data_IF_890153361935
#
_entry.id   IF_890153361935
#
_cell.length_a   1.000
_cell.length_b   1.000
_cell.length_c   1.000
_cell.angle_alpha   90.00
_cell.angle_beta   90.00
_cell.angle_gamma   90.00
#
_symmetry.space_group_name_H-M   'P 1'
#
loop_
_entity.id
_entity.type
_entity.pdbx_description
1 polymer ?
#
# COMPACT_ATOMS: atom_id res chain seq x y z
N UNK A 1 -46.64 -28.42 82.32
CA UNK A 1 -47.57 -27.95 81.13
C UNK A 1 -46.97 -27.82 80.00
N UNK A 2 -47.07 -28.51 78.80
CA UNK A 2 -46.77 -28.21 77.74
C UNK A 2 -46.90 -27.00 77.05
N UNK A 3 -45.74 -26.53 75.96
CA UNK A 3 -46.02 -25.23 75.21
C UNK A 3 -45.13 -25.57 74.24
N UNK A 4 -46.80 -26.35 73.10
CA UNK A 4 -46.26 -26.17 71.60
C UNK A 4 -45.45 -24.97 70.65
N UNK A 5 -44.71 -25.18 71.20
CA UNK A 5 -43.58 -24.30 70.21
C UNK A 5 -43.37 -24.75 68.19
N UNK A 6 -44.26 -23.93 67.62
CA UNK A 6 -44.02 -24.39 65.79
C UNK A 6 -42.58 -24.69 65.45
N UNK A 7 -42.44 -25.42 64.31
CA UNK A 7 -41.05 -25.61 64.19
C UNK A 7 -41.57 -24.25 62.89
N UNK A 8 -40.41 -23.57 62.78
CA UNK A 8 -40.24 -22.98 61.74
C UNK A 8 -39.30 -23.40 60.28
N UNK A 9 -40.44 -24.12 59.10
CA UNK A 9 -39.87 -24.89 58.12
C UNK A 9 -38.42 -23.54 57.44
N UNK A 10 -37.15 -24.51 58.01
CA UNK A 10 -35.94 -23.64 57.28
C UNK A 10 -36.25 -23.61 55.84
N UNK A 11 -36.17 -22.66 55.16
CA UNK A 11 -36.13 -22.51 53.59
C UNK A 11 -34.38 -23.17 53.39
N UNK A 12 -34.34 -24.26 52.68
CA UNK A 12 -32.90 -24.86 52.30
C UNK A 12 -32.70 -24.13 50.88
N UNK A 13 -31.29 -23.23 51.03
CA UNK A 13 -31.13 -22.43 50.02
C UNK A 13 -31.31 -23.89 48.55
N UNK A 14 -31.20 -22.93 47.64
CA UNK A 14 -31.33 -23.45 46.31
C UNK A 14 -29.91 -23.55 45.77
N UNK A 15 -29.73 -25.26 45.30
CA UNK A 15 -28.35 -25.51 44.88
C UNK A 15 -27.87 -24.77 43.62
N UNK A 16 -26.76 -24.23 43.26
CA UNK A 16 -25.98 -23.31 42.47
C UNK A 16 -26.55 -23.84 41.01
N UNK A 17 -27.27 -25.10 40.76
CA UNK A 17 -26.94 -25.93 39.27
C UNK A 17 -28.50 -25.14 39.73
N UNK A 18 -29.44 -25.40 40.26
CA UNK A 18 -30.90 -24.96 40.52
C UNK A 18 -30.74 -23.67 40.15
N UNK A 19 -29.94 -22.91 40.84
CA UNK A 19 -30.21 -21.27 40.20
C UNK A 19 -29.64 -21.09 38.97
N UNK A 20 -28.41 -21.50 38.11
CA UNK A 20 -28.05 -21.98 37.17
C UNK A 20 -29.71 -22.04 36.21
N UNK A 21 -30.57 -23.16 36.43
CA UNK A 21 -31.04 -23.64 35.71
C UNK A 21 -32.65 -22.57 35.59
N UNK A 22 -32.63 -21.52 36.75
CA UNK A 22 -33.89 -20.85 36.75
C UNK A 22 -33.56 -19.52 36.09
N UNK A 23 -32.16 -18.49 35.85
CA UNK A 23 -31.31 -18.21 35.20
C UNK A 23 -31.52 -17.98 33.82
N UNK A 24 -31.18 -19.56 33.79
CA UNK A 24 -30.96 -20.10 31.70
C UNK A 24 -32.64 -19.99 31.14
N UNK A 25 -33.37 -20.50 32.36
CA UNK A 25 -35.04 -20.84 32.03
C UNK A 25 -35.55 -19.19 31.92
N UNK A 26 -35.53 -18.26 32.84
CA UNK A 26 -35.54 -16.65 32.50
C UNK A 26 -34.97 -16.14 31.45
N UNK A 27 -33.66 -16.36 31.13
CA UNK A 27 -33.37 -15.85 29.63
C UNK A 27 -33.88 -15.92 28.36
N UNK A 28 -34.02 -17.62 28.42
CA UNK A 28 -34.96 -18.16 27.19
C UNK A 28 -36.40 -18.00 27.44
N UNK A 29 -36.76 -17.42 28.31
CA UNK A 29 -38.22 -17.09 28.39
C UNK A 29 -38.43 -15.12 28.14
N UNK A 30 -37.31 -14.24 28.61
CA UNK A 30 -37.11 -13.37 27.58
C UNK A 30 -36.46 -13.56 26.07
N UNK A 31 -35.91 -14.31 25.76
CA UNK A 31 -35.85 -14.21 24.67
C UNK A 31 -37.17 -15.02 23.95
N UNK A 32 -37.96 -15.72 24.37
CA UNK A 32 -38.93 -15.97 23.79
C UNK A 32 -40.12 -14.94 23.71
N UNK A 33 -40.29 -14.02 24.78
CA UNK A 33 -41.34 -12.71 24.95
C UNK A 33 -40.34 -11.97 23.85
N UNK A 34 -39.49 -11.79 23.87
CA UNK A 34 -38.36 -10.51 22.94
C UNK A 34 -38.88 -11.12 21.22
N UNK A 35 -38.58 -12.45 21.16
CA UNK A 35 -39.45 -12.80 19.55
C UNK A 35 -40.77 -12.66 19.20
N UNK A 36 -41.36 -12.60 20.04
CA UNK A 36 -43.07 -12.70 20.41
C UNK A 36 -43.37 -10.94 19.89
N UNK A 37 -42.61 -10.54 20.90
CA UNK A 37 -42.87 -9.13 20.60
C UNK A 37 -42.33 -8.69 19.38
N UNK A 38 -41.36 -8.71 18.63
CA UNK A 38 -40.29 -8.30 17.98
C UNK A 38 -41.66 -9.28 16.88
N UNK A 39 -42.62 -10.15 16.81
CA UNK A 39 -43.23 -10.85 16.20
C UNK A 39 -44.57 -9.89 15.93
N UNK A 40 -45.22 -9.64 16.73
CA UNK A 40 -46.38 -8.57 17.29
C UNK A 40 -46.18 -7.26 16.69
N UNK A 41 -44.60 -6.66 16.60
CA UNK A 41 -44.10 -5.29 16.32
C UNK A 41 -44.35 -5.35 14.78
N UNK A 42 -43.56 -6.56 13.45
CA UNK A 42 -43.59 -6.81 12.46
C UNK A 42 -44.53 -7.20 11.92
N UNK A 43 -45.74 -7.63 12.95
CA UNK A 43 -46.65 -8.40 12.28
C UNK A 43 -47.81 -7.88 12.55
N UNK A 44 -48.15 -7.16 13.39
CA UNK A 44 -49.34 -6.48 14.02
C UNK A 44 -49.93 -5.27 13.35
N UNK A 45 -49.16 -4.53 12.23
CA UNK A 45 -49.58 -3.97 11.32
C UNK A 45 -49.71 -3.99 9.89
N UNK A 46 -50.23 -5.08 9.40
CA UNK A 46 -50.36 -5.41 8.01
C UNK A 46 -52.12 -5.30 7.28
N UNK A 47 -52.66 -4.58 7.92
CA UNK A 47 -53.92 -4.35 7.36
C UNK A 47 -54.51 -3.04 7.79
N UNK A 48 -53.92 -2.07 7.12
CA UNK A 48 -54.66 -0.87 6.61
C UNK A 48 -53.58 -0.03 6.03
N UNK A 49 -53.33 0.81 4.85
CA UNK A 49 -53.00 2.08 4.67
C UNK A 49 -51.68 2.45 4.19
N UNK A 50 -51.00 2.39 3.34
CA UNK A 50 -50.22 3.12 2.52
C UNK A 50 -48.86 2.66 2.68
N UNK A 51 -48.21 2.65 1.61
CA UNK A 51 -46.87 2.92 1.43
C UNK A 51 -45.73 3.50 2.54
N UNK A 52 -45.00 2.53 2.73
CA UNK A 52 -43.25 3.14 2.94
C UNK A 52 -42.35 2.29 3.26
N UNK A 53 -41.82 1.22 3.01
CA UNK A 53 -41.11 0.32 2.84
C UNK A 53 -40.07 1.22 3.14
N UNK A 54 -39.79 1.30 4.78
CA UNK A 54 -38.21 1.18 5.61
C UNK A 54 -37.69 0.37 5.59
N UNK A 55 -37.21 -0.29 4.61
CA UNK A 55 -36.33 -1.83 4.25
C UNK A 55 -34.71 -1.56 5.15
N UNK A 56 -34.72 -1.63 6.65
CA UNK A 56 -33.44 -1.44 6.83
C UNK A 56 -32.25 -2.62 6.29
N UNK A 57 -32.19 -2.19 5.16
CA UNK A 57 -31.03 -3.10 4.47
C UNK A 57 -29.57 -2.13 4.95
N UNK A 58 -28.75 -2.71 5.01
CA UNK A 58 -27.62 -1.97 4.94
C UNK A 58 -27.38 -1.26 3.78
N UNK A 59 -27.49 -0.36 3.71
CA UNK A 59 -27.48 0.49 2.29
C UNK A 59 -26.06 -0.28 1.70
N UNK A 60 -26.08 -0.97 0.84
CA UNK A 60 -24.86 -1.13 0.23
C UNK A 60 -24.63 0.17 -0.88
N UNK A 61 -23.39 0.97 -0.36
CA UNK A 61 -23.20 2.22 -1.13
C UNK A 61 -23.55 1.88 -2.94
N UNK A 62 -24.15 2.80 -3.13
CA UNK A 62 -24.49 2.35 -4.60
C UNK A 62 -23.27 2.41 -5.70
N UNK A 63 -22.59 1.33 -5.95
CA UNK A 63 -21.51 1.30 -6.68
C UNK A 63 -21.87 2.03 -8.10
N UNK A 64 -20.83 3.30 -8.40
CA UNK A 64 -20.47 4.07 -9.23
C UNK A 64 -19.43 4.29 -10.43
N UNK A 65 -19.65 4.59 -11.49
CA UNK A 65 -18.79 4.51 -12.96
C UNK A 65 -18.61 5.97 -12.93
N UNK A 66 -17.16 6.47 -13.48
CA UNK A 66 -16.57 7.68 -13.71
C UNK A 66 -16.89 7.88 -15.05
N UNK A 67 -17.62 9.28 -15.46
CA UNK A 67 -18.18 9.60 -16.57
C UNK A 67 -16.40 9.85 -17.11
N UNK A 68 -15.93 9.76 -18.92
CA UNK A 68 -15.29 10.92 -19.43
C UNK A 68 -13.46 10.14 -19.11
N UNK A 69 -13.40 9.09 -18.67
CA UNK A 69 -12.25 8.42 -18.06
C UNK A 69 -11.39 8.00 -19.57
N UNK A 70 -9.94 9.13 -19.97
CA UNK A 70 -9.34 8.50 -21.03
C UNK A 70 -8.12 7.82 -20.16
N UNK A 71 -7.94 6.67 -20.48
CA UNK A 71 -6.79 5.74 -19.99
C UNK A 71 -5.53 6.07 -20.59
N UNK A 72 -5.42 7.09 -21.80
CA UNK A 72 -4.38 7.57 -22.21
C UNK A 72 -3.75 8.99 -21.70
N UNK A 73 -4.66 9.91 -21.14
CA UNK A 73 -3.86 11.40 -20.44
C UNK A 73 -2.90 11.33 -19.86
N UNK A 74 -3.03 10.14 -18.75
CA UNK A 74 -2.69 10.19 -17.54
C UNK A 74 -0.71 9.06 -17.86
N UNK A 75 -0.69 8.21 -18.87
CA UNK A 75 -0.06 7.02 -19.19
C UNK A 75 1.62 7.70 -19.16
N UNK A 76 2.08 7.04 -18.11
CA UNK A 76 3.81 6.78 -17.57
C UNK A 76 4.21 6.42 -19.02
N UNK A 77 5.35 7.73 -19.73
CA UNK A 77 5.81 6.76 -20.35
C UNK A 77 6.77 6.78 -19.94
N UNK A 78 7.61 5.07 -19.33
CA UNK A 78 8.45 4.57 -19.39
C UNK A 78 9.93 4.65 -19.45
N UNK A 79 9.92 5.21 -20.99
CA UNK A 79 11.35 5.67 -21.47
C UNK A 79 12.16 7.10 -20.88
N UNK A 80 11.22 7.49 -20.23
CA UNK A 80 11.99 9.44 -19.39
C UNK A 80 11.97 8.99 -17.99
N UNK A 81 11.76 7.75 -17.71
CA UNK A 81 12.31 7.15 -16.32
C UNK A 81 12.84 5.64 -15.89
N UNK A 82 13.91 5.65 -17.35
CA UNK A 82 14.44 4.25 -16.64
C UNK A 82 15.54 3.92 -15.92
N UNK A 83 15.58 5.11 -14.97
CA UNK A 83 16.70 5.08 -13.89
C UNK A 83 16.10 5.22 -12.67
N UNK A 84 14.24 5.69 -12.78
CA UNK A 84 13.62 5.82 -11.63
C UNK A 84 12.34 4.75 -11.43
N UNK A 85 12.02 4.31 -12.56
CA UNK A 85 11.04 2.88 -12.79
C UNK A 85 11.71 1.74 -12.65
N UNK A 86 11.58 0.60 -11.89
CA UNK A 86 12.26 -0.38 -11.69
C UNK A 86 11.98 -1.53 -13.25
N UNK A 87 13.44 -1.82 -13.50
CA UNK A 87 12.66 -2.17 -15.00
C UNK A 87 12.61 -4.10 -14.44
N UNK A 88 12.35 -4.94 -15.09
CA UNK A 88 12.02 -6.43 -15.33
C UNK A 88 13.66 -7.21 -14.86
N UNK A 89 13.24 -7.81 -13.96
CA UNK A 89 14.53 -8.58 -13.29
C UNK A 89 14.17 -10.00 -13.02
N UNK A 90 15.20 -10.93 -13.13
CA UNK A 90 15.19 -11.89 -12.53
C UNK A 90 14.20 -11.93 -11.24
N UNK A 91 13.12 -13.12 -11.22
CA UNK A 91 12.75 -13.55 -9.57
C UNK A 91 13.64 -13.45 -8.34
N UNK A 92 13.41 -12.22 -7.39
CA UNK A 92 14.24 -12.27 -6.27
C UNK A 92 14.11 -13.13 -5.28
N UNK A 93 12.49 -14.22 -5.50
CA UNK A 93 12.38 -15.02 -4.38
C UNK A 93 11.97 -14.24 -3.36
N UNK A 94 11.72 -15.06 -2.22
CA UNK A 94 10.73 -14.66 -0.87
C UNK A 94 11.88 -14.01 0.00
N UNK A 95 13.20 -14.39 -0.43
CA UNK A 95 14.26 -13.38 0.57
C UNK A 95 14.32 -11.76 0.54
N UNK A 96 13.51 -11.97 -0.61
CA UNK A 96 13.65 -10.49 -1.43
C UNK A 96 12.67 -10.09 -0.36
N UNK A 97 11.49 -10.43 -0.82
CA UNK A 97 10.34 -9.86 0.43
C UNK A 97 10.67 -10.28 1.90
N UNK A 98 10.87 -11.11 2.24
CA UNK A 98 11.18 -11.10 3.87
C UNK A 98 11.93 -10.01 4.18
N UNK A 99 13.04 -9.09 3.68
CA UNK A 99 13.93 -8.26 3.52
C UNK A 99 13.34 -7.07 3.56
N UNK A 100 12.03 -6.89 2.70
CA UNK A 100 11.30 -5.38 2.61
C UNK A 100 10.26 -4.89 3.66
N UNK A 101 10.32 -4.18 4.39
CA UNK A 101 9.12 -3.96 5.19
C UNK A 101 8.04 -2.86 4.02
N UNK A 102 7.08 -3.62 4.19
CA UNK A 102 5.49 -3.21 3.01
C UNK A 102 5.06 -1.90 4.07
N UNK A 103 4.82 -0.43 4.25
CA UNK A 103 4.12 0.68 4.25
C UNK A 103 3.28 1.00 3.19
N UNK A 104 1.94 0.89 3.80
CA UNK A 104 0.52 1.17 3.43
C UNK A 104 -0.67 1.21 4.18
N UNK A 105 -2.29 1.29 3.13
CA UNK A 105 -3.15 1.06 3.51
C UNK A 105 -3.73 0.32 4.53
N UNK A 106 -5.05 -0.13 3.86
CA UNK A 106 -6.07 -1.69 3.92
C UNK A 106 -5.79 -2.36 3.42
N UNK A 107 -4.99 -1.86 1.83
CA UNK A 107 -4.47 -2.80 0.54
C UNK A 107 -3.20 -3.33 1.50
N UNK A 108 -2.35 -2.72 1.88
CA UNK A 108 -1.16 -3.50 2.59
C UNK A 108 -1.38 -4.49 3.66
N UNK A 109 -2.37 -3.76 4.64
CA UNK A 109 -3.04 -4.52 6.17
C UNK A 109 -3.39 -6.26 5.16
N UNK A 110 -4.12 -6.10 4.22
CA UNK A 110 -4.61 -7.31 3.50
C UNK A 110 -3.29 -8.64 3.11
N UNK A 111 -2.27 -7.59 2.87
CA UNK A 111 -1.10 -8.74 2.30
C UNK A 111 -0.65 -9.70 3.60
N UNK A 112 -0.70 -9.28 5.06
CA UNK A 112 -0.19 -9.87 6.06
C UNK A 112 -1.42 -10.45 7.01
N UNK A 113 -2.26 -9.97 6.74
CA UNK A 113 -3.60 -10.57 8.15
C UNK A 113 -5.00 -11.07 7.17
N UNK A 114 -4.68 -10.78 5.75
CA UNK A 114 -5.79 -12.03 4.87
C UNK A 114 -4.69 -12.57 4.11
N UNK A 115 -4.10 -12.55 3.59
CA UNK A 115 -3.58 -13.42 2.42
C UNK A 115 -2.11 -13.64 2.68
N UNK A 116 -1.28 -13.75 3.58
CA UNK A 116 -0.09 -14.19 3.99
C UNK A 116 0.96 -14.29 2.84
N UNK A 117 0.42 -13.44 2.47
CA UNK A 117 2.16 -12.81 1.40
C UNK A 117 3.26 -12.07 2.54
N UNK A 118 2.63 -11.64 3.12
CA UNK A 118 3.48 -10.99 4.17
C UNK A 118 3.35 -11.60 5.59
N UNK A 119 4.34 -11.05 6.94
CA UNK A 119 3.92 -11.41 7.98
C UNK A 119 3.83 -9.97 8.91
N UNK A 120 3.64 -10.00 10.03
CA UNK A 120 3.51 -9.01 10.87
C UNK A 120 5.11 -8.16 11.02
N UNK A 121 6.10 -9.18 11.01
CA UNK A 121 7.50 -8.36 10.63
C UNK A 121 8.31 -8.00 9.43
N UNK A 122 7.60 -8.19 8.30
CA UNK A 122 7.72 -7.20 7.63
C UNK A 122 6.48 -6.67 6.82
N UNK A 123 5.10 -6.11 7.52
CA UNK A 123 4.32 -5.13 6.86
C UNK A 123 3.67 -4.60 7.78
N UNK A 124 2.89 -2.92 7.92
CA UNK A 124 2.39 -2.40 8.49
C UNK A 124 1.76 -1.65 7.83
N UNK A 125 0.25 -1.93 7.71
CA UNK A 125 -0.72 -1.67 7.64
C UNK A 125 -1.87 -0.85 8.02
N UNK A 126 -2.05 0.73 7.61
CA UNK A 126 -2.86 1.36 8.58
C UNK A 126 -4.46 1.55 7.65
N UNK A 127 -5.28 0.82 8.29
CA UNK A 127 -6.60 0.48 7.74
C UNK A 127 -7.26 2.26 7.52
N UNK A 128 -7.62 3.24 5.94
CA UNK A 128 -7.98 4.24 5.94
C UNK A 128 -6.98 5.31 5.92
N UNK A 129 -5.38 4.91 6.41
CA UNK A 129 -4.92 5.89 6.36
C UNK A 129 -4.28 6.62 5.14
N UNK A 130 -4.02 7.78 4.57
CA UNK A 130 -3.57 8.80 3.62
C UNK A 130 -2.59 9.30 3.34
N UNK A 131 -1.61 9.41 2.70
CA UNK A 131 -0.26 10.14 2.64
C UNK A 131 -0.02 11.49 3.24
N UNK A 132 -1.24 11.99 3.75
CA UNK A 132 -1.38 13.07 4.40
C UNK A 132 -0.64 13.02 5.95
N UNK A 133 -1.20 11.75 6.00
CA UNK A 133 -0.91 11.26 7.50
C UNK A 133 0.68 10.42 7.99
N UNK A 134 1.21 10.01 6.85
CA UNK A 134 2.77 9.50 6.61
C UNK A 134 3.78 9.45 7.51
N UNK A 135 3.85 11.47 7.58
CA UNK A 135 4.82 11.63 8.79
C UNK A 135 4.59 11.89 10.05
N UNK A 136 3.11 11.57 10.46
CA UNK A 136 2.94 11.91 12.16
C UNK A 136 2.16 11.30 12.51
N UNK A 137 1.25 10.19 11.70
CA UNK A 137 0.22 9.40 12.39
C UNK A 137 1.06 8.28 12.62
N UNK A 138 0.65 8.00 14.30
CA UNK A 138 1.36 6.75 15.25
C UNK A 138 0.12 5.87 15.10
N UNK A 139 0.90 4.91 14.34
CA UNK A 139 0.02 3.68 13.83
C UNK A 139 -0.15 2.06 13.98
N UNK A 140 1.52 1.87 14.47
CA UNK A 140 1.78 0.13 14.63
C UNK A 140 2.24 0.39 15.88
N UNK A 141 2.03 -1.14 16.54
CA UNK A 141 2.61 -0.91 18.40
C UNK A 141 3.66 -1.89 18.17
N UNK A 142 4.83 -1.39 18.66
CA UNK A 142 5.77 -2.66 18.49
C UNK A 142 6.33 -3.03 19.62
N UNK A 143 6.96 -4.46 19.72
CA UNK A 143 7.36 -4.98 20.82
C UNK A 143 8.44 -3.62 21.96
N UNK A 144 8.62 -4.10 23.13
CA UNK A 144 8.98 -3.06 23.94
C UNK A 144 8.37 -1.76 24.25
N UNK A 145 7.29 -1.07 23.15
CA UNK A 145 7.06 0.31 23.28
C UNK A 145 5.23 -0.20 23.89
N UNK A 146 5.21 1.04 24.48
CA UNK A 146 3.73 0.49 25.05
C UNK A 146 3.08 1.57 24.31
N UNK A 147 2.87 2.97 23.69
CA UNK A 147 2.14 3.16 22.39
C UNK A 147 2.80 2.90 20.91
N UNK A 148 1.68 3.65 20.40
CA UNK A 148 1.82 3.37 18.47
C UNK A 148 3.04 4.38 18.33
N UNK A 149 3.15 4.28 17.65
CA UNK A 149 5.11 4.75 16.76
C UNK A 149 4.33 5.09 15.31
N UNK A 150 4.85 6.03 14.71
CA UNK A 150 4.77 6.62 13.16
C UNK A 150 5.36 5.33 12.65
N UNK A 151 5.38 5.10 11.10
CA UNK A 151 5.68 5.24 10.33
C UNK A 151 7.48 5.13 10.43
N UNK A 152 7.37 6.19 10.18
CA UNK A 152 9.26 6.47 10.61
C UNK A 152 10.12 6.09 11.42
N UNK A 153 9.48 5.98 12.61
CA UNK A 153 9.81 5.15 14.38
C UNK A 153 10.26 4.10 13.86
N UNK A 154 8.92 3.49 13.28
CA UNK A 154 8.99 1.76 13.11
C UNK A 154 9.96 1.55 12.04
N UNK A 155 10.48 2.03 11.08
CA UNK A 155 11.37 2.00 10.06
C UNK A 155 12.95 1.75 10.68
N UNK A 156 13.10 2.72 12.32
CA UNK A 156 14.29 3.08 12.46
C UNK A 156 14.52 1.64 13.65
N UNK A 157 13.12 1.14 13.99
CA UNK A 157 13.59 0.34 14.70
C UNK A 157 13.42 -1.26 14.57
N UNK A 158 12.62 -1.54 13.28
CA UNK A 158 12.67 -2.51 12.20
C UNK A 158 13.84 -3.09 11.54
N UNK A 159 14.57 -1.65 11.15
CA UNK A 159 15.55 -1.44 10.03
C UNK A 159 15.80 -2.40 9.16
N UNK A 160 14.67 -2.10 7.99
CA UNK A 160 14.88 -2.90 6.68
C UNK A 160 15.74 -2.76 6.05
N UNK A 161 16.04 -3.48 5.09
CA UNK A 161 16.69 -3.18 3.72
C UNK A 161 15.97 -2.42 3.05
N UNK A 162 15.06 -2.49 2.85
CA UNK A 162 14.56 -1.35 1.82
C UNK A 162 12.79 -1.52 2.29
N UNK A 163 12.47 -0.34 1.99
CA UNK A 163 10.37 -0.01 2.30
C UNK A 163 9.83 0.18 0.82
N UNK A 164 8.64 -1.00 0.90
CA UNK A 164 7.69 -0.43 -0.60
C UNK A 164 6.08 0.30 0.30
N UNK A 165 6.42 1.61 -0.29
CA UNK A 165 5.49 2.63 0.11
C UNK A 165 3.95 2.18 -0.69
N UNK A 166 2.77 2.00 -0.33
CA UNK A 166 1.90 2.05 -0.81
C UNK A 166 0.27 2.81 -0.04
N UNK A 167 0.34 3.96 -0.63
CA UNK A 167 -0.64 4.93 -0.34
C UNK A 167 -1.09 5.78 -1.04
N UNK A 168 -2.62 6.51 -1.30
CA UNK A 168 -2.63 7.42 -2.37
C UNK A 168 -4.37 6.97 -2.53
N UNK A 169 -4.91 5.96 -2.55
CA UNK A 169 -6.11 5.89 -2.53
C UNK A 169 -7.31 6.44 -1.76
N UNK A 170 -6.64 6.94 -0.22
CA UNK A 170 -7.89 7.69 0.69
C UNK A 170 -7.30 9.02 0.75
N UNK A 171 -6.46 9.28 -0.16
CA UNK A 171 -6.31 10.77 -0.53
C UNK A 171 -7.23 11.31 -1.74
N UNK A 172 -7.49 10.44 -2.51
CA UNK A 172 -8.77 11.25 -4.06
C UNK A 172 -9.90 11.48 -2.97
N UNK A 173 -9.85 12.91 -4.23
CA UNK A 173 -10.58 13.87 -3.93
C UNK A 173 -11.04 14.79 -4.80
N UNK A 174 -12.11 15.41 -5.06
CA UNK A 174 -12.05 16.29 -6.24
C UNK A 174 -11.58 17.78 -5.50
N UNK A 175 -11.12 17.62 -4.75
CA UNK A 175 -11.28 19.42 -3.74
C UNK A 175 -9.39 19.15 -3.29
N UNK A 176 -8.58 17.85 -3.79
CA UNK A 176 -7.38 17.95 -3.47
C UNK A 176 -6.44 17.84 -4.51
N UNK A 177 -5.13 18.51 -4.48
CA UNK A 177 -4.87 18.71 -5.37
C UNK A 177 -3.59 17.72 -5.65
N UNK A 178 -3.16 17.13 -6.80
CA UNK A 178 -2.04 16.18 -7.14
C UNK A 178 -1.01 17.10 -6.52
N UNK A 179 -0.51 18.04 -6.37
CA UNK A 179 0.95 18.63 -5.78
C UNK A 179 0.86 18.75 -4.45
N UNK A 180 -0.51 19.35 -3.79
CA UNK A 180 -0.38 18.76 -1.92
C UNK A 180 -0.19 17.27 -1.71
N UNK A 181 -1.07 16.68 -2.83
CA UNK A 181 -0.54 14.88 -2.47
C UNK A 181 1.08 14.63 -2.55
N UNK A 182 1.19 15.35 -3.40
CA UNK A 182 3.24 15.29 -3.40
C UNK A 182 3.96 15.81 -2.64
N UNK A 183 3.58 17.00 -2.36
CA UNK A 183 4.01 17.73 -1.45
C UNK A 183 3.89 16.51 0.61
N UNK A 184 2.91 16.31 0.59
CA UNK A 184 2.60 15.65 1.49
C UNK A 184 3.46 14.06 1.91
N UNK A 185 3.40 13.09 0.88
CA UNK A 185 3.39 12.21 0.99
C UNK A 185 5.59 12.37 0.49
N UNK A 186 5.73 13.09 -0.09
CA UNK A 186 7.63 13.42 -0.33
C UNK A 186 7.70 13.66 1.61
N UNK A 187 7.27 14.85 1.89
CA UNK A 187 7.32 14.93 3.27
C UNK A 187 7.30 13.70 4.24
N UNK A 188 6.35 13.10 4.16
CA UNK A 188 6.28 11.78 4.76
C UNK A 188 7.20 10.58 4.59
N UNK A 189 7.61 10.80 3.74
CA UNK A 189 8.87 9.77 3.38
C UNK A 189 10.55 10.25 3.84
N UNK A 190 10.29 12.01 3.59
CA UNK A 190 11.49 12.34 4.09
C UNK A 190 11.53 12.33 5.43
N UNK A 191 10.74 11.92 6.52
CA UNK A 191 11.22 11.30 7.92
C UNK A 191 11.01 10.14 8.04
N UNK A 192 10.88 9.25 7.02
CA UNK A 192 11.11 7.95 7.40
C UNK A 192 13.02 7.79 6.82
N UNK A 193 13.41 8.46 5.72
CA UNK A 193 14.61 8.85 5.75
C UNK A 193 15.33 9.15 6.75
N UNK A 194 15.30 10.63 7.16
CA UNK A 194 15.78 10.90 8.48
C UNK A 194 15.78 9.89 9.67
N UNK A 195 14.79 8.99 10.04
CA UNK A 195 14.74 8.70 11.09
C UNK A 195 15.73 6.96 10.63
N UNK A 196 15.86 6.60 9.70
CA UNK A 196 17.15 5.04 9.01
C UNK A 196 17.50 5.44 7.81
N UNK A 197 19.01 6.39 7.78
CA UNK A 197 19.33 6.96 6.49
C UNK A 197 19.57 5.26 5.59
N UNK A 198 20.14 4.81 6.34
CA UNK A 198 20.26 3.40 5.58
C UNK A 198 19.20 2.57 4.45
N UNK A 199 18.04 2.98 4.66
CA UNK A 199 16.80 2.39 4.09
C UNK A 199 16.79 2.40 2.23
N UNK A 200 16.68 1.90 1.67
CA UNK A 200 15.65 1.93 0.34
C UNK A 200 14.69 2.15 0.01
N UNK A 201 14.47 3.31 -0.13
CA UNK A 201 12.87 4.06 -0.65
C UNK A 201 12.23 3.58 -2.14
N UNK A 202 11.64 2.88 -1.99
CA UNK A 202 10.78 2.30 -3.32
C UNK A 202 9.19 2.47 -3.00
N UNK A 203 8.71 3.89 -4.25
CA UNK A 203 7.29 3.89 -3.98
C UNK A 203 6.40 3.09 -4.82
N UNK A 204 5.69 2.35 -4.36
CA UNK A 204 4.99 1.90 -5.44
C UNK A 204 3.38 2.16 -5.68
N UNK A 205 3.21 2.53 -7.03
CA UNK A 205 2.07 3.33 -7.67
C UNK A 205 0.85 2.67 -7.07
N UNK A 206 -0.29 3.45 -6.87
CA UNK A 206 -1.75 3.77 -5.89
C UNK A 206 -1.99 2.02 -7.22
N UNK A 207 -2.81 1.55 -6.35
CA UNK A 207 -3.56 0.05 -7.42
C UNK A 207 -4.80 0.98 -8.24
N UNK A 208 -5.27 0.33 -9.45
CA UNK A 208 -6.09 1.05 -10.46
C UNK A 208 -7.35 0.47 -9.91
N UNK A 209 -8.56 1.50 -9.72
CA UNK A 209 -10.02 0.95 -8.86
C UNK A 209 -10.40 0.44 -10.20
N UNK A 210 -11.88 0.09 -9.12
CA UNK A 210 -12.64 -1.06 -10.16
C UNK A 210 -13.71 -0.32 -11.21
N UNK A 211 -13.71 -0.48 -12.02
CA UNK A 211 -14.90 0.51 -13.48
C UNK A 211 -16.17 0.28 -12.79
N UNK A 212 -16.97 -0.65 -11.65
CA UNK A 212 -17.63 -0.16 -10.40
C UNK A 212 -16.95 0.11 -9.40
N UNK A 213 -16.79 0.65 -8.71
CA UNK A 213 -16.26 1.44 -7.49
C UNK A 213 -17.37 2.40 -6.37
N UNK A 214 -17.24 2.10 -5.28
CA UNK A 214 -18.07 3.18 -4.04
C UNK A 214 -17.30 4.15 -3.87
N UNK A 215 -18.52 5.33 -3.56
CA UNK A 215 -17.98 6.89 -3.56
C UNK A 215 -17.50 7.54 -5.22
N UNK A 216 -17.97 8.39 -5.54
CA UNK A 216 -17.32 9.40 -6.59
C UNK A 216 -16.74 9.90 -7.00
N UNK A 217 -16.18 9.74 -5.51
CA UNK A 217 -15.25 11.48 -5.20
C UNK A 217 -13.63 10.70 -5.57
N UNK A 218 -13.96 8.98 -5.84
CA UNK A 218 -12.79 8.56 -6.31
C UNK A 218 -12.62 8.31 -8.17
N UNK A 219 -11.49 8.70 -8.45
CA UNK A 219 -11.22 8.37 -10.04
C UNK A 219 -10.12 7.80 -10.38
N UNK A 220 -10.36 6.93 -11.76
CA UNK A 220 -8.88 6.31 -12.36
C UNK A 220 -8.33 7.53 -13.07
N UNK A 221 -8.42 8.95 -13.45
CA UNK A 221 -8.58 9.90 -13.84
C UNK A 221 -7.56 10.33 -12.54
N UNK A 222 -7.59 10.32 -11.52
CA UNK A 222 -6.72 10.92 -10.23
C UNK A 222 -5.73 9.93 -9.43
N UNK A 223 -6.05 9.13 -10.19
CA UNK A 223 -5.34 7.61 -9.82
C UNK A 223 -4.05 7.47 -10.35
N UNK A 224 -4.47 7.42 -11.77
CA UNK A 224 -3.33 7.70 -12.85
C UNK A 224 -2.63 9.14 -12.80
N UNK A 225 -3.51 10.61 -12.98
CA UNK A 225 -2.75 11.49 -12.12
C UNK A 225 -1.60 11.18 -11.17
N UNK A 226 -1.72 10.95 -10.03
CA UNK A 226 -1.35 10.67 -9.00
C UNK A 226 -0.05 9.71 -9.08
N UNK A 227 -0.43 8.69 -9.89
CA UNK A 227 0.77 7.76 -10.22
C UNK A 227 1.92 8.20 -10.82
N UNK A 228 1.70 8.91 -12.15
CA UNK A 228 2.34 10.05 -12.99
C UNK A 228 3.37 11.31 -12.49
N UNK A 229 2.46 12.03 -10.81
CA UNK A 229 3.43 12.87 -10.63
C UNK A 229 4.01 11.75 -9.44
N UNK A 230 3.67 10.35 -8.90
CA UNK A 230 4.70 9.99 -8.11
C UNK A 230 5.56 9.52 -8.28
N UNK A 231 6.15 9.31 -9.89
CA UNK A 231 7.08 8.91 -10.47
C UNK A 231 8.36 10.15 -10.84
N UNK A 232 7.66 11.29 -10.81
CA UNK A 232 8.39 12.73 -10.88
C UNK A 232 8.78 12.54 -9.71
N UNK A 233 8.19 12.78 -8.43
CA UNK A 233 8.39 12.61 -7.43
C UNK A 233 10.05 11.69 -6.78
N UNK A 234 9.89 10.86 -7.29
CA UNK A 234 10.66 9.84 -6.88
C UNK A 234 12.13 10.00 -7.94
N UNK A 235 12.10 10.99 -9.34
CA UNK A 235 13.45 10.90 -9.95
C UNK A 235 13.92 12.50 -9.22
N UNK A 236 12.95 13.25 -8.58
CA UNK A 236 13.04 14.77 -8.10
C UNK A 236 14.28 14.42 -7.09
N UNK A 237 13.79 13.18 -6.09
CA UNK A 237 14.42 12.62 -4.80
C UNK A 237 15.49 11.13 -4.86
N UNK A 238 16.19 10.76 -6.19
CA UNK A 238 16.61 9.59 -6.32
C UNK A 238 16.32 8.50 -5.73
N UNK A 239 15.13 8.21 -5.45
CA UNK A 239 13.93 6.78 -5.17
C UNK A 239 13.46 6.47 -6.48
N UNK A 240 13.25 4.88 -6.10
CA UNK A 240 12.61 4.36 -6.61
C UNK A 240 11.35 4.00 -6.29
N UNK A 241 10.23 3.85 -8.27
CA UNK A 241 9.08 3.83 -8.04
C UNK A 241 8.98 2.52 -8.86
N UNK A 242 8.20 1.49 -7.96
CA UNK A 242 7.42 0.29 -8.73
C UNK A 242 6.21 0.80 -9.48
N UNK A 243 6.06 0.19 -10.39
CA UNK A 243 5.15 0.85 -11.12
C UNK A 243 3.69 -0.85 -11.59
N UNK A 244 3.50 -1.29 -10.37
CA UNK A 244 2.90 -2.26 -10.19
C UNK A 244 1.44 -2.48 -10.77
N UNK A 245 0.69 -1.05 -11.17
CA UNK A 245 -0.76 -0.93 -10.95
C UNK A 245 -0.50 -1.24 -12.75
N UNK A 246 0.22 -1.30 -13.61
CA UNK A 246 0.74 -2.00 -15.06
C UNK A 246 -0.18 -3.14 -14.87
N UNK A 247 0.33 -4.29 -14.69
CA UNK A 247 -0.10 -5.60 -14.39
C UNK A 247 -0.99 -5.48 -13.77
N UNK A 248 -1.53 -4.55 -12.94
CA UNK A 248 -3.15 -4.70 -11.99
C UNK A 248 -4.40 -4.15 -13.08
N UNK A 249 -3.71 -3.17 -13.99
CA UNK A 249 -5.09 -3.17 -14.97
C UNK A 249 -5.21 -3.86 -16.05
N UNK A 250 -6.25 -3.38 -17.22
CA UNK A 250 -7.33 -4.02 -18.27
C UNK A 250 -6.60 -2.74 -19.10
N UNK A 251 -5.47 -3.72 -19.98
CA UNK A 251 -5.01 -2.41 -21.10
C UNK A 251 -6.26 -2.03 -21.83
N UNK A 252 -7.38 -2.20 -22.25
CA UNK A 252 -8.28 -2.20 -23.26
C UNK A 252 -9.28 -0.69 -22.04
N UNK A 253 -9.37 -0.80 -21.13
CA UNK A 253 -10.23 0.08 -20.01
C UNK A 253 -9.46 0.91 -19.03
N UNK A 254 -8.11 0.56 -18.99
CA UNK A 254 -7.45 1.62 -17.56
C UNK A 254 -7.64 1.36 -16.39
N UNK A 255 -8.90 0.46 -16.18
CA UNK A 255 -9.70 0.23 -15.04
C UNK A 255 -9.07 -1.01 -14.54
N UNK A 256 -9.04 -1.88 -12.90
CA UNK A 256 -8.43 -3.12 -12.88
C UNK A 256 -9.09 -4.18 -13.50
N UNK A 257 -8.51 -5.04 -13.71
CA UNK A 257 -8.50 -6.42 -14.36
C UNK A 257 -9.88 -7.08 -13.58
N UNK A 258 -10.79 -7.70 -14.40
CA UNK A 258 -12.05 -8.00 -13.89
C UNK A 258 -11.37 -9.10 -12.59
N UNK A 259 -12.23 -9.22 -11.61
CA UNK A 259 -11.88 -9.90 -9.99
C UNK A 259 -10.59 -9.82 -9.06
N UNK A 260 -9.85 -8.71 -10.19
CA UNK A 260 -8.84 -7.84 -9.45
C UNK A 260 -9.12 -7.54 -8.09
N UNK A 261 -10.59 -6.63 -7.49
CA UNK A 261 -10.78 -5.79 -6.55
C UNK A 261 -11.92 -6.50 -6.15
N UNK A 262 -12.41 -6.14 -5.14
CA UNK A 262 -13.44 -6.74 -4.17
C UNK A 262 -14.95 -6.18 -5.19
N UNK A 263 -15.74 -7.16 -5.32
CA UNK A 263 -16.96 -6.49 -5.69
C UNK A 263 -18.18 -5.80 -5.21
N UNK A 264 -17.59 -6.05 -3.76
CA UNK A 264 -18.43 -4.81 -2.89
C UNK A 264 -17.77 -3.82 -3.13
N UNK A 265 -16.46 -3.18 -3.04
CA UNK A 265 -16.83 -1.72 -2.87
C UNK A 265 -15.81 -1.49 -4.30
N UNK A 266 -15.27 -2.21 -4.91
CA UNK A 266 -14.10 -1.65 -6.07
C UNK A 266 -12.99 -1.48 -6.14
N UNK A 267 -12.63 -1.42 -4.56
CA UNK A 267 -11.29 -0.70 -4.42
C UNK A 267 -9.94 -1.35 -3.47
N UNK A 268 -10.88 -2.57 -2.58
CA UNK A 268 -9.77 -3.05 -2.40
C UNK A 268 -9.37 -4.38 -2.78
N UNK A 269 -8.03 -4.74 -3.17
CA UNK A 269 -7.47 -5.72 -3.96
C UNK A 269 -7.81 -6.80 -3.16
N UNK A 270 -7.87 -8.56 -4.41
CA UNK A 270 -8.30 -9.74 -4.26
C UNK A 270 -7.36 -10.23 -4.16
N UNK A 271 -7.02 -11.86 -3.97
CA UNK A 271 -6.32 -12.79 -3.23
C UNK A 271 -5.31 -12.55 -4.96
N UNK A 272 -6.10 -12.57 -6.01
CA UNK A 272 -5.54 -12.60 -6.96
C UNK A 272 -5.10 -11.94 -7.77
N UNK A 273 -5.14 -9.94 -7.47
CA UNK A 273 -4.30 -9.21 -7.45
C UNK A 273 -3.07 -9.27 -7.18
N UNK A 274 -3.44 -9.37 -5.35
CA UNK A 274 -2.25 -9.68 -4.52
C UNK A 274 -0.89 -10.60 -5.12
N UNK A 275 -1.68 -12.07 -5.77
CA UNK A 275 -0.53 -12.83 -6.39
C UNK A 275 0.37 -12.15 -7.03
N UNK A 276 -0.06 -11.22 -8.16
CA UNK A 276 0.43 -10.68 -9.38
C UNK A 276 1.31 -9.40 -8.85
N UNK A 277 0.82 -8.79 -7.65
CA UNK A 277 1.65 -7.86 -7.05
C UNK A 277 2.57 -8.29 -6.79
N UNK A 278 2.63 -8.98 -6.08
CA UNK A 278 3.87 -10.16 -5.22
C UNK A 278 4.98 -10.71 -6.24
N UNK A 279 4.38 -11.30 -7.36
CA UNK A 279 5.30 -12.14 -8.66
C UNK A 279 6.06 -10.56 -9.12
N UNK A 280 5.42 -9.13 -9.46
CA UNK A 280 5.37 -8.22 -9.74
C UNK A 280 7.04 -7.55 -8.68
N UNK A 281 6.39 -7.10 -7.57
CA UNK A 281 7.55 -7.19 -6.51
C UNK A 281 9.07 -7.83 -6.50
N UNK A 282 8.39 -9.37 -6.94
CA UNK A 282 9.56 -9.93 -7.01
C UNK A 282 10.68 -9.95 -8.68
N UNK A 283 9.78 -9.96 -9.27
CA UNK A 283 10.87 -9.41 -10.90
C UNK A 283 10.67 -8.26 -11.24
N UNK A 284 10.90 -7.18 -10.28
CA UNK A 284 10.82 -5.97 -10.67
C UNK A 284 11.51 -5.56 -8.98
N UNK A 285 12.77 -6.26 -8.92
CA UNK A 285 13.53 -6.05 -7.47
C UNK A 285 14.48 -4.99 -7.82
N UNK A 286 14.80 -4.00 -6.43
CA UNK A 286 15.76 -3.09 -6.17
C UNK A 286 16.90 -3.76 -5.10
N UNK A 287 17.99 -4.32 -5.87
CA UNK A 287 18.89 -5.02 -5.02
C UNK A 287 20.31 -4.19 -5.03
N UNK A 288 20.61 -3.89 -3.56
CA UNK A 288 21.30 -2.88 -3.43
C UNK A 288 22.52 -3.21 -2.68
N UNK A 289 24.16 -2.76 -2.01
CA UNK A 289 24.55 -3.23 -0.83
C UNK A 289 24.31 -3.10 0.28
N UNK A 290 24.40 -4.09 1.35
CA UNK A 290 24.01 -3.48 2.58
C UNK A 290 24.53 -2.96 3.69
N UNK A 291 24.30 -1.37 3.43
CA UNK A 291 25.42 -0.16 3.97
C UNK A 291 24.33 -0.80 5.20
N UNK A 292 23.67 -0.91 5.93
CA UNK A 292 22.88 -0.97 7.16
C UNK A 292 24.22 -1.12 8.45
N UNK A 293 24.01 -0.06 9.15
CA UNK A 293 24.73 -0.24 10.59
C UNK A 293 24.70 -1.79 11.11
N UNK A 294 25.55 -1.93 11.57
CA UNK A 294 24.99 -3.37 12.20
C UNK A 294 23.84 -3.50 13.70
N UNK A 295 22.99 -4.84 12.31
CA UNK A 295 21.35 -4.75 12.75
C UNK A 295 21.73 -5.10 13.87
N UNK A 296 20.92 -4.55 15.02
CA UNK A 296 20.77 -4.63 16.40
C UNK A 296 19.22 -4.57 17.51
N UNK A 297 18.49 -4.92 17.90
CA UNK A 297 17.31 -5.16 18.39
C UNK A 297 16.25 -4.93 17.68
N UNK A 298 16.43 -5.74 16.48
CA UNK A 298 15.08 -5.36 15.68
C UNK A 298 13.64 -5.69 16.41
N UNK A 299 12.93 -4.47 16.35
CA UNK A 299 11.73 -4.26 17.29
C UNK A 299 10.49 -6.00 15.94
N UNK A 300 9.98 -6.35 16.93
CA UNK A 300 9.01 -7.51 16.53
C UNK A 300 7.71 -6.35 16.25
N UNK A 301 6.82 -6.57 15.30
CA UNK A 301 5.55 -5.96 15.27
C UNK A 301 4.73 -6.71 16.06
N UNK A 302 4.11 -6.21 17.19
CA UNK A 302 3.25 -7.17 18.03
C UNK A 302 1.42 -7.11 16.96
N UNK A 303 0.94 -8.69 16.85
CA UNK A 303 -0.10 -8.54 16.02
C UNK A 303 -1.44 -7.86 16.65
N UNK A 304 -2.50 -7.40 15.40
CA UNK A 304 -3.48 -6.86 15.03
C UNK A 304 -3.81 -5.45 15.74
N UNK A 305 -2.70 -5.00 16.20
CA UNK A 305 -3.09 -3.50 16.49
C UNK A 305 -2.52 -2.48 16.14
N UNK A 306 -2.43 -2.73 14.56
CA UNK A 306 -2.61 -1.00 14.13
C UNK A 306 -3.81 -0.74 13.63
N UNK A 307 -4.07 0.83 14.06
CA UNK A 307 -5.36 1.30 14.01
C UNK A 307 -5.75 1.71 12.49
N UNK A 308 -7.30 1.75 12.59
CA UNK A 308 -7.61 1.81 11.65
C UNK A 308 -7.97 4.02 11.79
N UNK A 309 -7.99 4.90 11.11
CA UNK A 309 -8.36 5.74 10.81
C UNK A 309 -9.81 6.57 12.25
N UNK A 310 -10.36 5.41 11.70
CA UNK A 310 -11.87 4.78 12.29
C UNK A 310 -11.51 5.34 13.68
N UNK A 311 -10.79 3.88 14.12
CA UNK A 311 -10.89 3.58 15.63
C UNK A 311 -9.49 4.46 16.10
N UNK A 312 -8.74 5.22 15.68
CA UNK A 312 -7.79 6.35 16.23
C UNK A 312 -8.58 7.26 16.78
N UNK A 313 -9.77 8.07 16.01
CA UNK A 313 -10.41 8.89 16.64
C UNK A 313 -11.26 8.29 17.87
N UNK A 314 -11.56 7.24 18.16
CA UNK A 314 -11.93 6.81 19.15
C UNK A 314 -10.95 6.65 20.27
N UNK A 315 -9.62 5.84 19.92
CA UNK A 315 -8.72 6.15 20.96
C UNK A 315 -7.76 7.58 21.82
N UNK A 316 -8.08 8.22 20.82
CA UNK A 316 -8.02 9.65 21.17
C UNK A 316 -8.97 10.12 22.16
N UNK A 317 -10.41 9.73 22.10
CA UNK A 317 -11.20 9.69 22.91
C UNK A 317 -11.25 9.16 24.22
N UNK A 318 -10.28 8.34 24.78
CA UNK A 318 -10.36 7.35 25.92
C UNK A 318 -9.12 8.04 26.46
N UNK A 319 -7.98 8.63 25.89
CA UNK A 319 -7.54 9.46 26.98
C UNK A 319 -7.06 10.29 27.82
N UNK A 320 -8.79 11.35 27.66
CA UNK A 320 -8.83 12.12 28.56
C UNK A 320 -10.25 12.01 29.25
N UNK A 321 -10.00 10.84 30.51
CA UNK A 321 -10.60 11.34 31.49
C UNK A 321 -9.38 11.45 33.00
N UNK A 322 -9.33 12.40 32.99
CA UNK A 322 -9.08 12.97 34.17
C UNK A 322 -8.86 14.78 33.89
N UNK A 323 -9.75 15.41 34.79
CA UNK A 323 -10.14 17.05 35.53
C UNK A 323 -9.96 17.61 34.50
N UNK A 324 -11.48 19.02 34.06
CA UNK A 324 -11.47 19.38 35.42
C UNK A 324 -12.70 19.98 34.74
N UNK A 325 -13.93 20.26 35.44
CA UNK A 325 -15.09 21.23 35.43
C UNK A 325 -14.80 22.23 35.24
N UNK A 326 -15.64 23.82 34.20
CA UNK A 326 -15.66 24.88 34.19
C UNK A 326 -15.95 25.40 35.72
N UNK A 327 -15.24 26.77 35.44
CA UNK A 327 -16.05 27.99 35.94
C UNK A 327 -15.82 29.05 35.96
N UNK A 328 -15.84 29.85 35.56
CA UNK A 328 -15.57 31.60 35.30
C UNK A 328 -15.33 32.41 36.61
N UNK A 329 -14.10 33.18 36.70
CA UNK A 329 -14.34 34.08 37.32
C UNK A 329 -15.07 35.23 37.78
N UNK A 330 -15.67 35.43 39.37
CA UNK A 330 -16.28 36.77 39.27
C UNK A 330 -15.97 36.78 41.05
N UNK A 331 -16.17 37.92 40.87
CA UNK A 331 -15.62 38.80 42.50
C UNK A 331 -15.96 38.67 43.68
N UNK A 332 -14.76 39.03 44.30
CA UNK A 332 -15.13 40.47 45.86
C UNK A 332 -15.14 38.97 47.14
N UNK A 333 -14.77 39.45 48.07
CA UNK A 333 -14.35 39.84 49.84
C UNK A 333 -14.89 38.63 50.62
N UNK A 334 -13.75 38.49 51.70
CA UNK A 334 -14.32 38.56 52.78
C UNK A 334 -14.39 37.02 53.67
N UNK A 335 -13.42 36.57 54.63
CA UNK A 335 -13.80 36.54 55.98
C UNK A 335 -14.27 35.27 56.69
N UNK A 336 -13.14 34.78 58.01
CA UNK A 336 -13.51 33.93 58.62
C UNK A 336 -14.13 32.36 58.72
N UNK A 337 -13.33 31.14 59.64
CA UNK A 337 -12.89 31.50 60.97
C UNK A 337 -11.99 29.67 60.93
N UNK A 338 -10.56 29.80 61.80
CA UNK A 338 -10.03 28.81 62.56
C UNK A 338 -10.92 27.37 62.67
N UNK A 339 -9.70 26.36 62.46
CA UNK A 339 -8.82 25.11 63.89
C UNK A 339 -7.58 24.55 63.17
N UNK A 340 -6.65 24.58 64.21
CA UNK A 340 -5.37 23.94 64.25
C UNK A 340 -5.90 22.52 64.52
N UNK A 341 -4.95 21.35 64.52
CA UNK A 341 -3.46 21.26 65.49
C UNK A 341 -2.33 21.24 64.82
N UNK A 342 -1.20 21.88 65.83
CA UNK A 342 0.23 21.19 66.14
C UNK A 342 0.80 20.54 66.15
N UNK A 343 1.82 19.80 66.33
CA UNK A 343 3.05 20.83 66.40
C UNK A 343 4.49 20.26 65.98
N UNK A 344 5.42 21.14 65.36
CA UNK A 344 6.98 20.98 66.09
C UNK A 344 8.04 19.83 65.43
N UNK A 345 8.74 20.34 64.39
CA UNK A 345 10.23 20.16 64.52
C UNK A 345 10.77 20.94 63.60
N UNK A 346 11.68 22.13 63.33
CA UNK A 346 12.80 22.73 62.96
C UNK A 346 13.54 21.33 62.63
N UNK A 347 14.38 21.86 61.14
CA UNK A 347 15.70 22.52 61.30
C UNK A 347 16.31 22.89 59.75
N UNK A 348 17.56 23.72 60.12
CA UNK A 348 18.60 24.27 58.91
C UNK A 348 18.02 25.36 57.97
N UNK A 349 18.39 26.50 57.84
CA UNK A 349 18.26 27.38 57.13
C UNK A 349 19.63 27.34 55.76
N UNK A 350 18.99 26.58 54.70
CA UNK A 350 20.03 26.77 53.65
C UNK A 350 19.71 28.01 52.56
N UNK A 351 20.76 28.54 52.34
CA UNK A 351 21.46 29.70 51.78
C UNK A 351 19.88 29.66 50.32
N UNK A 352 19.51 30.91 50.07
CA UNK A 352 19.04 31.43 48.95
C UNK A 352 19.34 30.56 47.36
N UNK A 353 19.00 30.08 46.34
CA UNK A 353 19.79 29.72 45.70
C UNK A 353 20.24 31.06 44.45
N UNK A 354 21.72 31.13 44.10
CA UNK A 354 21.82 32.11 43.26
C UNK A 354 20.91 32.93 42.01
N UNK A 355 21.00 33.71 41.87
CA UNK A 355 20.39 34.83 41.03
C UNK A 355 20.83 33.59 39.22
N UNK A 356 19.85 33.75 38.28
CA UNK A 356 19.90 33.02 37.37
C UNK A 356 20.91 33.62 36.25
N UNK A 357 22.35 32.90 35.57
CA UNK A 357 23.10 33.34 35.17
C UNK A 357 22.71 34.24 34.08
N UNK A 358 23.44 35.33 33.59
CA UNK A 358 23.17 36.54 32.84
C UNK A 358 23.59 35.74 31.50
N UNK A 359 22.65 35.88 30.60
CA UNK A 359 23.23 35.35 29.26
C UNK A 359 24.02 36.36 28.56
N UNK A 360 25.15 35.71 28.43
CA UNK A 360 26.55 36.69 27.56
C UNK A 360 25.48 36.08 26.45
N UNK A 361 25.70 37.70 25.71
CA UNK A 361 25.64 37.16 24.36
C UNK A 361 26.63 36.68 23.39
N UNK A 362 26.21 35.00 22.96
CA UNK A 362 27.05 34.66 22.04
C UNK A 362 27.31 35.45 20.75
N UNK A 363 28.59 35.56 20.44
CA UNK A 363 29.26 36.46 19.18
C UNK A 363 28.19 35.38 17.73
N UNK A 364 27.90 36.58 17.04
CA UNK A 364 27.57 35.71 15.99
C UNK A 364 28.48 35.15 15.35
N UNK A 365 28.42 34.04 14.38
CA UNK A 365 29.33 33.19 13.54
C UNK A 365 29.83 34.15 12.26
N UNK A 366 31.22 34.53 12.47
CA UNK A 366 31.69 35.17 11.21
C UNK A 366 31.79 34.05 10.04
N UNK A 367 30.76 34.71 9.15
CA UNK A 367 31.24 33.64 7.82
C UNK A 367 32.63 33.44 7.33
N UNK A 368 32.59 32.41 7.07
CA UNK A 368 34.51 32.05 7.02
C UNK A 368 33.97 32.23 5.20
N UNK A 369 35.24 32.77 4.85
CA UNK A 369 34.94 32.78 3.14
C UNK A 369 34.76 31.84 2.30
N UNK A 370 33.18 31.43 1.42
CA UNK A 370 32.82 30.23 0.87
C UNK A 370 34.35 30.59 -0.82
N UNK A 371 35.11 29.34 -0.47
CA UNK A 371 35.48 28.75 -1.54
C UNK A 371 34.83 29.00 -2.88
N UNK A 372 35.67 29.99 -3.45
CA UNK A 372 35.34 30.39 -5.20
C UNK A 372 35.51 28.64 -5.95
N UNK A 373 34.40 28.55 -6.68
CA UNK A 373 34.43 26.96 -7.32
C UNK A 373 35.54 27.06 -8.24
N UNK A 374 36.51 26.21 -7.96
CA UNK A 374 36.96 25.73 -9.26
C UNK A 374 36.83 25.32 -10.67
N UNK A 375 36.75 25.83 -11.75
CA UNK A 375 35.98 25.45 -12.17
C UNK A 375 36.45 23.85 -12.99
N UNK A 376 36.03 22.37 -13.04
CA UNK A 376 36.77 21.24 -13.06
C UNK A 376 37.21 21.63 -14.55
N UNK A 377 38.26 20.86 -14.85
CA UNK A 377 38.70 21.07 -16.36
C UNK A 377 37.87 20.18 -17.59
N UNK A 378 37.33 21.27 -18.52
CA UNK A 378 36.52 20.98 -19.67
C UNK A 378 36.62 19.17 -20.35
N UNK A 379 36.45 18.16 -19.99
CA UNK A 379 36.73 16.91 -20.70
C UNK A 379 37.08 17.16 -22.53
N UNK A 380 37.78 16.46 -22.95
CA UNK A 380 38.53 16.79 -24.09
C UNK A 380 38.08 15.60 -24.61
N UNK A 381 37.36 15.67 -25.95
CA UNK A 381 36.67 14.98 -26.35
C UNK A 381 37.55 13.60 -26.75
N UNK A 382 36.56 12.41 -26.39
CA UNK A 382 37.25 11.36 -26.41
C UNK A 382 36.83 11.20 -27.76
N UNK A 383 37.85 10.53 -28.99
CA UNK A 383 37.60 10.42 -30.22
C UNK A 383 36.79 9.51 -30.42
N UNK A 384 35.40 9.37 -31.16
CA UNK A 384 35.00 8.08 -31.59
C UNK A 384 35.65 6.73 -31.77
N UNK A 385 35.61 5.65 -31.54
CA UNK A 385 35.87 4.15 -31.94
C UNK A 385 35.99 4.47 -33.84
N UNK A 386 37.02 4.00 -33.76
CA UNK A 386 37.40 3.42 -35.68
C UNK A 386 36.49 2.33 -35.76
N UNK A 387 35.68 2.37 -37.10
CA UNK A 387 35.08 1.53 -37.58
C UNK A 387 35.47 -0.31 -37.01
N UNK A 388 35.13 -1.18 -36.78
CA UNK A 388 35.23 -2.20 -37.18
C UNK A 388 35.45 -2.59 -38.68
N UNK A 389 36.52 -3.24 -39.45
CA UNK A 389 36.40 -3.58 -40.60
C UNK A 389 35.37 -4.55 -40.82
N UNK A 390 34.31 -4.95 -41.96
CA UNK A 390 33.47 -5.87 -42.18
C UNK A 390 34.17 -7.17 -42.51
N UNK A 391 33.22 -8.31 -41.93
CA UNK A 391 34.07 -9.51 -42.00
C UNK A 391 34.03 -9.71 -43.63
N UNK A 392 35.34 -9.94 -44.22
CA UNK A 392 35.51 -10.33 -45.54
C UNK A 392 34.78 -12.07 -45.39
N UNK A 393 34.40 -12.14 -46.60
CA UNK A 393 33.26 -12.79 -47.03
C UNK A 393 34.43 -14.60 -47.54
N UNK A 394 34.25 -15.43 -46.91
CA UNK A 394 35.01 -16.80 -47.38
C UNK A 394 34.82 -17.16 -48.67
N UNK A 395 35.86 -17.54 -49.19
CA UNK A 395 35.81 -17.57 -50.59
C UNK A 395 34.96 -18.82 -51.23
N UNK A 396 34.02 -19.04 -52.06
CA UNK A 396 33.27 -20.15 -52.69
C UNK A 396 34.28 -20.96 -53.01
N UNK A 397 33.96 -22.16 -52.10
CA UNK A 397 34.37 -23.50 -52.70
C UNK A 397 33.94 -23.55 -54.64
N UNK A 398 36.02 -24.15 -54.69
CA UNK A 398 35.38 -24.61 -56.47
C UNK A 398 34.80 -25.67 -56.82
N UNK A 399 34.32 -26.47 -57.62
CA UNK A 399 33.92 -28.13 -57.42
C UNK A 399 34.76 -28.96 -57.62
N UNK A 400 35.13 -29.66 -56.95
CA UNK A 400 36.11 -30.89 -57.21
C UNK A 400 35.51 -31.96 -58.41
N UNK A 401 36.54 -31.65 -59.56
CA UNK A 401 36.53 -32.75 -60.34
C UNK A 401 36.25 -34.37 -59.96
N UNK A 402 35.41 -35.32 -60.06
CA UNK A 402 35.46 -36.50 -60.28
C UNK A 402 36.59 -37.45 -60.69
N UNK A 403 37.32 -38.26 -60.41
CA UNK A 403 37.78 -39.19 -61.15
C UNK A 403 37.66 -40.15 -62.24
N UNK A 404 38.29 -40.64 -62.98
CA UNK A 404 37.99 -41.25 -64.43
C UNK A 404 37.50 -42.91 -64.06
N UNK A 405 36.83 -43.57 -64.75
CA UNK A 405 36.17 -44.87 -64.91
C UNK A 405 36.40 -44.99 -66.53
N UNK A 406 37.73 -46.03 -67.06
CA UNK A 406 37.55 -46.60 -68.08
C UNK A 406 36.84 -47.71 -67.97
N UNK A 407 35.89 -47.79 -69.13
CA UNK A 407 35.66 -49.17 -69.64
C UNK A 407 34.95 -48.94 -71.52
N UNK A 408 35.39 -50.05 -72.25
CA UNK A 408 35.17 -50.04 -73.65
C UNK A 408 33.70 -50.46 -73.65
N UNK A 409 33.35 -49.96 -74.78
CA UNK A 409 32.83 -50.60 -76.16
C UNK A 409 31.25 -51.70 -75.71
N UNK A 410 30.62 -50.98 -77.16
CA UNK A 410 29.72 -52.32 -77.77
C UNK A 410 28.13 -51.54 -77.71
N UNK A 411 27.33 -51.18 -78.14
CA UNK A 411 26.56 -51.48 -79.36
C UNK A 411 25.29 -52.03 -78.94
N UNK A 412 23.94 -51.02 -79.55
CA UNK A 412 23.29 -51.70 -80.32
C UNK A 412 21.84 -51.75 -79.29
N UNK A 413 21.22 -50.50 -80.23
CA UNK A 413 19.46 -50.73 -80.46
C UNK A 413 18.88 -52.21 -80.94
N UNK A 414 17.52 -52.13 -80.68
CA UNK A 414 15.81 -51.03 -80.58
C UNK A 414 15.13 -51.74 -79.59
N UNK A 415 13.83 -50.68 -79.98
CA UNK A 415 12.87 -51.77 -79.49
C UNK A 415 12.11 -52.19 -79.04
N UNK A 416 10.76 -51.59 -78.43
CA UNK A 416 9.50 -50.74 -78.88
C UNK A 416 8.36 -50.61 -77.53
N UNK A 417 7.07 -49.88 -77.56
CA UNK A 417 6.35 -50.02 -77.21
C UNK A 417 5.70 -49.76 -75.43
N UNK A 418 4.69 -48.86 -75.29
CA UNK A 418 3.69 -48.63 -75.20
C UNK A 418 2.99 -47.95 -74.02
N UNK A 419 2.37 -46.53 -73.80
CA UNK A 419 1.63 -45.38 -74.46
C UNK A 419 0.72 -44.72 -73.43
N UNK A 420 0.35 -43.63 -74.06
CA UNK A 420 -0.18 -42.57 -73.29
C UNK A 420 -0.40 -42.30 -71.48
N UNK A 421 0.03 -41.17 -71.89
CA UNK A 421 -1.26 -39.51 -71.88
C UNK A 421 -2.09 -39.40 -71.16
N UNK A 422 -2.03 -38.44 -70.66
CA UNK A 422 -2.64 -37.20 -70.90
C UNK A 422 -2.26 -35.74 -70.22
N UNK A 423 -1.99 -34.34 -70.36
CA UNK A 423 -2.17 -33.38 -71.15
C UNK A 423 -2.98 -32.73 -70.70
N UNK A 424 -2.59 -31.54 -69.74
CA UNK A 424 -2.98 -30.25 -69.69
C UNK A 424 -4.35 -29.33 -70.85
N UNK A 425 -4.41 -27.79 -71.01
CA UNK A 425 -3.45 -26.92 -70.20
C UNK A 425 -4.66 -25.76 -69.58
N UNK A 426 -3.84 -24.64 -69.10
CA UNK A 426 -3.93 -23.15 -69.39
C UNK A 426 -4.95 -22.51 -70.12
N UNK A 427 -5.38 -21.23 -69.34
CA UNK A 427 -5.25 -20.20 -70.49
C UNK A 427 -5.35 -19.10 -69.25
N UNK A 428 -4.19 -17.77 -68.69
CA UNK A 428 -4.10 -16.61 -69.66
C UNK A 428 -5.46 -15.77 -68.98
N UNK A 429 -5.42 -14.48 -68.79
CA UNK A 429 -4.31 -12.81 -68.66
C UNK A 429 -5.38 -12.08 -68.53
N UNK A 430 -4.87 -10.97 -67.91
CA UNK A 430 -4.35 -9.83 -68.43
C UNK A 430 -3.93 -8.59 -67.03
N UNK A 431 -2.98 -7.69 -67.89
CA UNK A 431 -2.27 -6.60 -66.83
C UNK A 431 -2.69 -5.25 -67.07
N UNK A 432 -2.50 -4.53 -66.11
CA UNK A 432 -2.15 -3.23 -66.08
C UNK A 432 -2.43 -2.69 -64.47
N UNK A 433 -1.12 -1.67 -64.01
CA UNK A 433 -0.71 -0.96 -64.79
C UNK A 433 0.21 -0.13 -62.95
N UNK A 434 1.43 0.44 -63.04
CA UNK A 434 2.31 1.04 -62.21
C UNK A 434 1.67 2.52 -62.46
N UNK A 435 1.76 3.16 -61.32
CA UNK A 435 2.46 4.44 -61.10
C UNK A 435 2.44 5.29 -59.78
N UNK A 436 3.68 5.29 -59.60
CA UNK A 436 4.73 6.16 -58.72
C UNK A 436 5.62 6.74 -59.13
N UNK A 437 6.29 7.68 -59.07
CA UNK A 437 6.37 9.02 -58.00
C UNK A 437 6.54 10.14 -58.42
N UNK A 438 6.60 11.50 -57.43
CA UNK A 438 7.60 12.20 -57.43
C UNK A 438 6.57 14.06 -57.20
N UNK A 439 6.59 14.90 -56.09
CA UNK A 439 6.89 15.74 -56.19
C UNK A 439 7.40 16.26 -54.19
#
# INVERSE_FOLDING_TARGET
MAGKTKKKAEKTPLDIRSKMYIVMGLCSLMLLVSVVISFLLVGGFGALSSESDSDSASESESLVTESGYDKDQNAIDQTQYTSTILEESEDAGQDYVDETLFLGDSNTARMYRMFDYCTYDNAIGSVGMSARSLATYACVQLQGYSNYVTMAKAVSLMQPRRVILTFGTNDLSPSYSTESFIENYEEGIKTIVEAYPSVDIIVNSIPPLGQKHSNQNLTQTQVDEYNKALVEMCKENDWKFLNSAEVLKDASTGYAKSGYVESSDGIHLTKAAMEELFEYVRTHSYITEDDRPTVKNVAKHIGDKDVSTSTASNVTNTSSASSATSQSQSESASQEVVTTPAPTEAPVITPAPTEPPVEQATPEPTAEPTPVPTEAPTPVPTQAPTPTPEPTQAPTPVPTEAPPSSSSDTSSSPSTDGGNAVETPSSESTASTESEPAA
#
